data_IF_173291750957
#
_entry.id   IF_173291750957
#
_cell.length_a   1.000
_cell.length_b   1.000
_cell.length_c   1.000
_cell.angle_alpha   90.00
_cell.angle_beta   90.00
_cell.angle_gamma   90.00
#
_symmetry.space_group_name_H-M   'P 1'
#
loop_
_entity.id
_entity.type
_entity.pdbx_description
1 polymer ?
#
# COMPACT_ATOMS: atom_id res chain seq x y z
N UNK A 1 40.32 -45.16 -19.99
CA UNK A 1 38.96 -45.46 -19.16
C UNK A 1 39.04 -45.44 -17.51
N UNK A 2 37.95 -44.87 -17.48
CA UNK A 2 37.41 -44.37 -15.83
C UNK A 2 37.24 -42.76 -15.88
N UNK A 3 36.21 -42.67 -15.91
CA UNK A 3 34.68 -42.74 -15.41
C UNK A 3 35.30 -41.92 -14.04
N UNK A 4 35.27 -40.64 -13.79
CA UNK A 4 34.22 -40.02 -12.64
C UNK A 4 33.16 -38.78 -13.53
N UNK A 5 32.48 -38.55 -13.52
CA UNK A 5 31.21 -37.76 -14.07
C UNK A 5 31.09 -37.05 -12.09
N UNK A 6 31.52 -36.08 -12.08
CA UNK A 6 31.05 -35.56 -10.24
C UNK A 6 30.20 -34.58 -10.74
N UNK A 7 28.60 -35.38 -10.68
CA UNK A 7 27.19 -34.30 -11.02
C UNK A 7 27.74 -33.64 -10.23
N UNK A 8 27.61 -32.30 -9.77
CA UNK A 8 27.55 -30.81 -8.81
C UNK A 8 26.27 -30.72 -8.92
N UNK A 9 25.29 -31.06 -7.46
CA UNK A 9 24.08 -30.86 -6.67
C UNK A 9 24.17 -28.98 -7.02
N UNK A 10 23.49 -28.63 -7.70
CA UNK A 10 23.40 -27.13 -7.68
C UNK A 10 22.11 -27.11 -6.37
N UNK A 11 22.99 -27.02 -4.90
CA UNK A 11 21.46 -26.38 -4.16
C UNK A 11 21.46 -24.98 -4.41
N UNK A 12 20.14 -24.64 -5.47
CA UNK A 12 19.55 -23.42 -5.48
C UNK A 12 18.67 -22.97 -4.12
N UNK A 13 19.70 -21.42 -3.57
CA UNK A 13 19.13 -21.30 -1.62
C UNK A 13 17.59 -20.66 -2.34
N UNK A 14 17.20 -20.77 -2.70
CA UNK A 14 15.50 -19.43 -2.83
C UNK A 14 15.59 -18.77 -1.35
N UNK A 15 16.46 -18.00 -1.36
CA UNK A 15 16.07 -17.03 -0.68
C UNK A 15 15.21 -16.34 -0.40
N UNK A 16 13.98 -16.26 0.34
CA UNK A 16 12.93 -15.78 0.36
C UNK A 16 13.02 -14.23 0.53
N UNK A 17 12.65 -13.43 -0.05
CA UNK A 17 12.76 -12.03 0.13
C UNK A 17 11.52 -12.02 0.74
N UNK A 18 11.59 -11.02 2.08
CA UNK A 18 10.06 -10.89 2.68
C UNK A 18 9.32 -10.07 1.69
N UNK A 19 8.20 -10.77 1.38
CA UNK A 19 7.10 -10.35 0.61
C UNK A 19 6.48 -8.99 1.67
N UNK A 20 6.01 -7.63 1.04
CA UNK A 20 6.10 -6.63 1.91
C UNK A 20 4.52 -6.22 1.07
N UNK A 21 3.99 -7.56 0.48
CA UNK A 21 2.45 -7.19 -0.30
C UNK A 21 1.23 -7.30 0.75
N UNK A 22 0.24 -6.82 0.55
CA UNK A 22 -1.16 -7.04 1.12
C UNK A 22 -1.72 -8.25 1.05
N UNK A 23 -1.26 -8.71 -0.65
CA UNK A 23 -2.35 -9.50 -1.30
C UNK A 23 -3.88 -8.85 -2.07
N UNK A 24 -4.02 -7.36 -1.70
CA UNK A 24 -5.11 -6.68 -2.49
C UNK A 24 -4.36 -6.42 -4.15
N UNK A 25 -5.33 -6.29 -4.96
CA UNK A 25 -5.38 -5.71 -6.15
C UNK A 25 -5.90 -4.75 -6.79
N UNK A 26 -6.16 -4.02 -7.89
CA UNK A 26 -6.65 -2.54 -8.12
C UNK A 26 -8.11 -3.41 -8.63
N UNK A 27 -8.40 -4.36 -8.53
CA UNK A 27 -10.53 -4.98 -8.46
C UNK A 27 -11.06 -4.79 -7.29
N UNK A 28 -9.99 -4.91 -5.91
CA UNK A 28 -10.25 -5.03 -4.79
C UNK A 28 -10.42 -3.10 -4.34
N UNK A 29 -9.87 -2.59 -5.10
CA UNK A 29 -9.98 -1.11 -4.82
C UNK A 29 -10.52 0.10 -5.68
N UNK A 30 -10.84 -0.85 -6.94
CA UNK A 30 -11.63 -0.30 -7.68
C UNK A 30 -13.17 0.53 -6.74
N UNK A 31 -13.02 2.21 -7.82
CA UNK A 31 -13.86 3.02 -7.30
C UNK A 31 -15.68 2.55 -7.42
N UNK A 32 -15.99 2.17 -5.93
CA UNK A 32 -17.21 1.42 -5.94
C UNK A 32 -18.33 2.72 -6.80
N UNK A 33 -19.34 2.03 -7.89
CA UNK A 33 -20.48 2.48 -8.06
C UNK A 33 -21.26 3.41 -7.01
N UNK A 34 -21.31 4.91 -6.97
CA UNK A 34 -22.47 5.43 -6.04
C UNK A 34 -21.73 5.34 -4.53
N UNK A 35 -20.40 5.25 -4.28
CA UNK A 35 -19.37 5.62 -3.88
C UNK A 35 -19.94 7.01 -2.57
N UNK A 36 -19.86 6.95 -1.55
CA UNK A 36 -20.17 7.98 -0.53
C UNK A 36 -18.73 8.53 0.25
N UNK A 37 -17.65 7.92 0.40
CA UNK A 37 -16.52 8.47 0.91
C UNK A 37 -16.16 9.60 0.27
N UNK A 38 -16.24 10.34 0.78
CA UNK A 38 -15.78 11.63 0.55
C UNK A 38 -14.71 12.19 1.28
N UNK A 39 -13.94 12.94 1.43
CA UNK A 39 -13.31 14.06 2.47
C UNK A 39 -13.95 13.81 3.67
N UNK A 40 -15.10 14.91 3.78
CA UNK A 40 -16.21 14.92 5.01
C UNK A 40 -16.09 13.58 5.78
N UNK A 41 -16.95 12.71 5.12
CA UNK A 41 -17.03 11.44 5.52
C UNK A 41 -16.30 10.13 6.08
N UNK A 42 -14.84 10.46 5.51
CA UNK A 42 -13.83 9.56 5.30
C UNK A 42 -12.25 9.95 5.39
N UNK A 43 -11.94 10.62 4.49
CA UNK A 43 -11.07 10.89 3.81
C UNK A 43 -10.25 11.65 5.06
N UNK A 44 -11.02 12.76 5.76
CA UNK A 44 -10.55 13.43 7.11
C UNK A 44 -9.87 12.50 8.16
N UNK A 45 -10.77 12.02 8.75
CA UNK A 45 -10.45 10.90 9.64
C UNK A 45 -9.31 10.07 9.19
N UNK A 46 -9.27 9.07 8.20
CA UNK A 46 -8.50 7.89 7.75
C UNK A 46 -7.02 8.61 7.50
N UNK A 47 -6.78 9.81 6.87
CA UNK A 47 -5.95 10.77 6.71
C UNK A 47 -5.03 11.04 8.23
N UNK A 48 -6.40 11.49 9.16
CA UNK A 48 -5.34 11.74 10.34
C UNK A 48 -4.75 10.70 10.98
N UNK A 49 -5.45 9.32 11.24
CA UNK A 49 -5.41 8.74 11.80
C UNK A 49 -4.10 7.54 11.45
N UNK A 50 -3.79 7.91 9.87
CA UNK A 50 -2.94 6.85 9.39
C UNK A 50 -1.86 7.40 8.68
N UNK A 51 -1.79 8.40 8.37
CA UNK A 51 -0.74 9.18 7.54
C UNK A 51 -0.33 10.97 8.09
N UNK A 52 -0.79 11.26 8.55
CA UNK A 52 -0.46 12.32 8.81
C UNK A 52 -0.20 12.74 10.37
N UNK A 53 0.16 11.34 11.49
CA UNK A 53 1.55 11.63 12.35
C UNK A 53 2.87 11.50 11.86
N UNK A 54 2.88 11.38 10.48
CA UNK A 54 4.62 11.54 10.22
C UNK A 54 3.92 12.65 8.80
N UNK A 55 3.02 12.21 8.27
CA UNK A 55 3.60 13.12 6.87
C UNK A 55 2.65 14.58 6.91
N UNK A 56 2.63 15.10 8.30
CA UNK A 56 2.60 16.66 8.69
C UNK A 56 3.72 17.50 8.66
N UNK A 57 4.76 16.84 8.76
CA UNK A 57 5.72 17.17 8.89
C UNK A 57 7.21 16.27 8.12
N UNK A 58 6.85 15.25 7.29
CA UNK A 58 7.80 14.71 6.30
C UNK A 58 7.45 14.40 5.36
N UNK A 59 8.19 14.87 4.29
CA UNK A 59 7.66 13.98 3.15
C UNK A 59 7.46 13.13 2.55
N UNK A 60 6.59 13.09 2.02
CA UNK A 60 5.66 13.68 0.79
C UNK A 60 4.68 14.73 2.52
N UNK A 61 4.45 15.86 2.33
CA UNK A 61 3.09 16.32 2.91
C UNK A 61 1.89 15.84 2.67
N UNK A 62 1.30 15.47 3.57
CA UNK A 62 -0.38 14.76 2.92
C UNK A 62 -1.48 15.28 3.94
N UNK A 63 -1.02 16.96 4.35
CA UNK A 63 -2.23 17.71 5.37
C UNK A 63 -2.79 18.19 4.67
N UNK A 64 -3.21 18.60 3.35
CA UNK A 64 -4.02 19.21 2.88
C UNK A 64 -4.82 17.70 1.54
N UNK A 65 -6.15 18.07 1.23
CA UNK A 65 -6.57 17.19 0.45
C UNK A 65 -6.03 17.52 -1.11
N UNK A 66 -5.63 18.29 -1.34
CA UNK A 66 -5.03 18.73 -2.67
C UNK A 66 -3.70 17.96 -2.49
N UNK A 67 -2.69 18.29 -1.52
CA UNK A 67 -1.97 17.02 -1.92
C UNK A 67 -2.02 15.42 -1.66
N UNK A 68 -3.23 15.00 -0.82
CA UNK A 68 -3.46 13.61 -1.12
C UNK A 68 -4.22 13.19 -2.72
N UNK A 69 -5.13 14.05 -3.18
CA UNK A 69 -5.02 13.79 -4.66
C UNK A 69 -3.61 13.76 -5.31
N UNK A 70 -2.68 14.87 -5.27
CA UNK A 70 -1.49 14.19 -6.18
C UNK A 70 -1.14 13.44 -5.54
N UNK A 71 -0.70 12.81 -4.53
CA UNK A 71 0.07 11.57 -4.31
C UNK A 71 -0.61 10.47 -4.22
N UNK A 72 -1.93 10.16 -4.87
CA UNK A 72 -2.75 9.40 -4.36
C UNK A 72 -2.20 8.21 -5.05
N UNK A 73 -1.53 7.74 -6.71
CA UNK A 73 -0.97 6.55 -6.96
C UNK A 73 0.19 5.93 -6.00
N UNK A 74 0.73 7.28 -4.84
CA UNK A 74 1.88 6.32 -4.44
C UNK A 74 1.41 6.28 -3.35
N UNK A 75 0.22 6.75 -2.63
CA UNK A 75 -0.24 6.21 -1.16
C UNK A 75 -0.84 4.74 -1.68
N UNK A 76 -1.88 4.35 -2.86
CA UNK A 76 -1.96 3.12 -3.36
C UNK A 76 -0.52 2.43 -3.19
N UNK A 77 0.52 2.50 -3.64
CA UNK A 77 1.45 1.47 -3.72
C UNK A 77 2.20 1.16 -2.74
N UNK A 78 1.94 2.30 -1.51
CA UNK A 78 2.81 2.24 -0.63
C UNK A 78 2.15 2.29 0.82
N UNK A 79 0.88 2.16 1.01
CA UNK A 79 -0.15 1.68 1.93
C UNK A 79 -1.42 1.31 1.97
N UNK A 80 -1.46 0.89 0.42
CA UNK A 80 -2.76 -0.07 -0.37
C UNK A 80 -2.06 -1.15 -0.18
N UNK A 81 -0.92 -1.76 -1.38
CA UNK A 81 -1.01 -2.92 -1.81
C UNK A 81 0.98 -3.14 -0.97
N UNK A 82 1.33 -2.35 -0.39
CA UNK A 82 2.66 -2.51 0.27
C UNK A 82 2.20 -2.70 1.82
N UNK A 83 3.16 -3.14 2.95
CA UNK A 83 3.04 -2.82 4.10
C UNK A 83 3.98 -1.95 4.70
N UNK A 84 4.34 -1.36 4.02
CA UNK A 84 5.90 -0.45 4.13
C UNK A 84 5.31 1.16 4.80
N UNK A 85 3.67 1.27 4.43
CA UNK A 85 2.79 2.91 5.17
C UNK A 85 2.25 1.93 5.87
N UNK A 86 1.66 2.58 7.00
CA UNK A 86 2.46 3.57 8.21
C UNK A 86 3.92 2.65 8.70
N UNK A 87 4.79 3.14 8.88
CA UNK A 87 5.80 3.09 9.32
C UNK A 87 5.73 2.88 10.84
N UNK A 88 6.16 1.77 11.55
CA UNK A 88 5.70 1.51 13.45
C UNK A 88 4.34 1.32 13.50
N UNK A 89 3.42 1.01 12.40
CA UNK A 89 1.87 1.28 12.98
C UNK A 89 1.56 0.34 11.97
N UNK A 90 0.38 -0.64 12.08
CA UNK A 90 -0.66 -0.99 11.63
C UNK A 90 -1.82 -0.36 10.81
N UNK A 91 -2.27 -1.31 9.69
CA UNK A 91 -3.38 -0.48 8.91
C UNK A 91 -3.84 -1.87 8.94
N UNK A 92 -5.43 -2.39 8.85
CA UNK A 92 -5.96 -4.11 8.95
C UNK A 92 -6.14 -3.79 7.27
N UNK A 93 -5.99 -5.21 6.39
CA UNK A 93 -6.90 -4.82 5.35
C UNK A 93 -8.09 -4.58 5.28
N UNK A 94 -9.00 -4.12 5.26
CA UNK A 94 -10.12 -3.53 5.27
C UNK A 94 -10.06 -2.14 5.56
N UNK A 95 -9.08 -1.26 5.88
CA UNK A 95 -9.06 0.22 6.20
C UNK A 95 -8.10 0.15 5.19
N UNK A 96 -6.95 -0.98 4.42
CA UNK A 96 -5.94 -0.68 3.20
C UNK A 96 -7.25 -0.48 2.26
N UNK A 97 -8.13 -1.23 1.93
CA UNK A 97 -9.17 -1.42 1.17
C UNK A 97 -10.05 -0.19 1.28
N UNK A 98 -10.09 0.25 1.93
CA UNK A 98 -11.35 1.59 2.08
C UNK A 98 -10.71 2.40 1.47
N UNK A 99 -9.01 2.60 2.11
CA UNK A 99 -8.27 3.71 1.77
C UNK A 99 -8.35 3.45 0.65
N UNK A 100 -7.94 2.81 -0.18
CA UNK A 100 -7.75 2.26 -1.68
C UNK A 100 -9.12 3.01 -2.60
N UNK A 101 -10.23 2.27 -2.51
CA UNK A 101 -11.34 2.94 -3.06
C UNK A 101 -11.56 3.69 -3.07
N UNK A 102 -11.19 4.82 -1.91
CA UNK A 102 -11.27 6.61 -1.76
C UNK A 102 -10.32 7.12 -2.65
N UNK A 103 -9.34 6.57 -2.60
CA UNK A 103 -8.12 6.99 -4.07
C UNK A 103 -8.34 6.86 -4.97
N UNK A 104 -9.21 5.68 -5.22
CA UNK A 104 -9.51 4.98 -6.56
C UNK A 104 -10.48 5.92 -6.94
N UNK A 105 -11.45 6.59 -6.26
CA UNK A 105 -12.42 7.50 -6.67
C UNK A 105 -12.07 8.99 -6.83
N UNK A 106 -10.52 8.86 -6.91
CA UNK A 106 -9.66 10.40 -6.67
C UNK A 106 -9.89 11.34 -5.57
N UNK A 107 -10.10 10.39 -4.19
CA UNK A 107 -10.13 11.17 -3.20
C UNK A 107 -11.26 12.46 -3.02
N UNK A 108 -12.36 12.54 -3.30
CA UNK A 108 -13.26 13.31 -3.80
C UNK A 108 -13.55 13.82 -1.95
#
# INVERSE_FOLDING_TARGET
MSRLALMSLFALSLAACPDSSTGLTDADIACPSGSTLTYASYGAAAMTDFCLPCHNKERPLLSTQAQVQAAKTRIIDEAVFSTAMPEGRSMSLDQRKQLGQWLSCGAP
#
